data_IF_542679714490
#
_entry.id   IF_542679714490
#
_cell.length_a   1.000
_cell.length_b   1.000
_cell.length_c   1.000
_cell.angle_alpha   90.00
_cell.angle_beta   90.00
_cell.angle_gamma   90.00
#
_symmetry.space_group_name_H-M   'P 1'
#
loop_
_entity.id
_entity.type
_entity.pdbx_description
1 polymer ?
#
# COMPACT_ATOMS: atom_id res chain seq x y z
N UNK A 1 -21.09 -9.73 2.22
CA UNK A 1 -22.27 -9.45 1.81
C UNK A 1 -22.26 -8.28 0.44
N UNK A 2 -22.41 -8.20 -1.27
CA UNK A 2 -21.92 -7.16 -1.53
C UNK A 2 -22.80 -6.00 -1.68
N UNK A 3 -22.86 -4.78 -2.04
CA UNK A 3 -24.02 -3.70 -1.61
C UNK A 3 -24.82 -4.35 -2.72
N UNK A 4 -24.63 -5.30 -4.06
CA UNK A 4 -26.00 -5.45 -4.70
C UNK A 4 -26.60 -6.70 -3.88
N UNK A 5 -26.38 -7.39 -3.25
CA UNK A 5 -26.75 -8.23 -2.42
C UNK A 5 -27.52 -7.92 -1.60
N UNK A 6 -27.43 -6.65 -0.86
CA UNK A 6 -27.49 -6.35 0.30
C UNK A 6 -29.37 -5.72 -0.02
N UNK A 7 -28.87 -4.37 -1.62
CA UNK A 7 -30.55 -4.08 -1.61
C UNK A 7 -31.31 -4.89 -2.41
N UNK A 8 -30.81 -6.13 -2.98
CA UNK A 8 -31.91 -7.19 -3.37
C UNK A 8 -32.52 -7.91 -2.63
N UNK A 9 -31.97 -8.39 -1.23
CA UNK A 9 -32.48 -8.69 0.32
C UNK A 9 -33.28 -7.70 0.70
N UNK A 10 -33.09 -6.43 0.84
CA UNK A 10 -33.81 -5.69 1.18
C UNK A 10 -35.36 -5.09 0.20
N UNK A 11 -35.05 -5.49 -0.84
CA UNK A 11 -36.29 -5.47 -2.14
C UNK A 11 -37.07 -6.65 -1.21
N UNK A 12 -36.39 -7.99 -1.59
CA UNK A 12 -37.37 -8.98 -1.03
C UNK A 12 -37.69 -9.07 -0.17
N UNK A 13 -37.55 -8.13 0.79
CA UNK A 13 -37.95 -7.85 2.17
C UNK A 13 -37.49 -9.04 2.98
N UNK A 14 -36.29 -9.17 2.76
CA UNK A 14 -35.78 -10.79 3.49
C UNK A 14 -34.90 -9.83 4.60
N UNK A 15 -34.20 -8.85 4.28
CA UNK A 15 -33.08 -7.38 5.22
C UNK A 15 -34.64 -6.28 5.39
N UNK A 16 -34.29 -6.07 6.75
CA UNK A 16 -34.93 -4.32 6.95
C UNK A 16 -34.38 -3.41 6.35
N UNK A 17 -34.19 -2.32 6.11
CA UNK A 17 -33.78 -1.01 5.64
C UNK A 17 -32.72 -0.90 6.98
N UNK A 18 -33.03 -1.15 8.21
CA UNK A 18 -32.09 -0.40 9.58
C UNK A 18 -31.15 -1.75 9.34
N UNK A 19 -31.28 -3.03 9.28
CA UNK A 19 -30.35 -3.84 9.20
C UNK A 19 -29.26 -3.68 8.12
N UNK A 20 -29.74 -3.45 6.54
CA UNK A 20 -29.13 -3.24 5.59
C UNK A 20 -28.52 -1.82 6.24
N UNK A 21 -28.60 -0.65 6.23
CA UNK A 21 -27.77 0.11 7.23
C UNK A 21 -26.77 -0.05 8.00
N UNK A 22 -26.84 -0.67 8.72
CA UNK A 22 -25.91 -1.11 9.62
C UNK A 22 -24.76 -1.85 9.00
N UNK A 23 -25.62 -3.11 7.88
CA UNK A 23 -24.31 -3.29 7.22
C UNK A 23 -23.26 -2.91 6.33
N UNK A 24 -23.95 -2.13 5.67
CA UNK A 24 -23.53 -0.57 4.92
C UNK A 24 -22.13 -0.27 5.37
N UNK A 25 -22.80 0.85 6.88
CA UNK A 25 -21.91 1.87 7.70
C UNK A 25 -20.52 0.97 8.35
N UNK A 26 -20.82 -0.22 8.31
CA UNK A 26 -19.94 -1.68 8.64
C UNK A 26 -18.79 -1.52 7.60
N UNK A 27 -18.95 -1.35 6.16
CA UNK A 27 -18.40 -1.82 5.02
C UNK A 27 -17.39 -0.51 4.83
N UNK A 28 -17.80 1.05 5.47
CA UNK A 28 -16.79 1.80 4.97
C UNK A 28 -15.32 2.12 5.76
N UNK A 29 -15.00 1.56 6.99
CA UNK A 29 -13.83 1.70 7.62
C UNK A 29 -14.21 0.56 9.08
N UNK A 30 -13.57 0.42 9.51
CA UNK A 30 -13.25 -0.20 10.74
C UNK A 30 -12.59 0.78 11.81
N UNK A 31 -13.43 1.13 12.38
CA UNK A 31 -13.01 1.96 13.70
C UNK A 31 -12.36 1.28 14.64
N UNK A 32 -11.35 1.41 14.99
CA UNK A 32 -10.17 1.35 15.98
C UNK A 32 -9.58 2.55 16.90
N UNK A 33 -9.36 2.57 18.35
CA UNK A 33 -9.66 3.37 19.50
C UNK A 33 -8.50 4.48 18.94
N UNK A 34 -7.73 4.41 18.12
CA UNK A 34 -6.75 5.13 17.32
C UNK A 34 -6.81 5.20 16.01
N UNK A 35 -7.54 4.16 15.16
CA UNK A 35 -7.29 4.92 13.94
C UNK A 35 -8.61 4.35 13.25
N UNK A 36 -8.78 4.62 11.91
CA UNK A 36 -10.11 4.37 11.38
C UNK A 36 -9.60 3.81 9.60
N UNK A 37 -9.00 2.24 9.69
CA UNK A 37 -9.13 1.48 8.35
C UNK A 37 -9.70 1.82 7.21
N UNK A 38 -9.28 2.15 6.12
CA UNK A 38 -10.19 2.11 5.29
C UNK A 38 -9.99 1.08 4.13
N UNK A 39 -11.17 -0.08 5.12
CA UNK A 39 -11.70 -1.67 4.29
C UNK A 39 -11.65 -1.25 3.02
N UNK A 40 -12.60 -0.68 2.75
CA UNK A 40 -13.37 -0.69 1.11
C UNK A 40 -12.64 0.55 0.01
N UNK A 41 -11.30 1.18 0.86
CA UNK A 41 -10.63 1.90 -0.26
C UNK A 41 -10.11 0.95 -1.19
N UNK A 42 -9.75 -0.26 -1.58
CA UNK A 42 -9.50 -0.78 -2.52
C UNK A 42 -10.51 -1.06 -3.65
N UNK A 43 -12.07 -1.40 -3.57
CA UNK A 43 -12.79 -1.39 -4.11
C UNK A 43 -13.37 0.07 -4.75
N UNK A 44 -13.19 1.31 -4.10
CA UNK A 44 -13.55 2.65 -4.62
C UNK A 44 -12.41 3.30 -5.47
N UNK A 45 -11.45 2.83 -5.19
CA UNK A 45 -10.23 3.35 -5.62
C UNK A 45 -9.64 2.37 -6.45
N UNK A 46 -9.55 1.30 -6.26
CA UNK A 46 -8.80 0.41 -7.34
C UNK A 46 -7.40 0.01 -6.23
N UNK A 47 -6.52 1.17 -5.39
CA UNK A 47 -5.64 0.85 -4.51
C UNK A 47 -5.72 0.45 -2.77
N UNK A 48 -5.24 -0.41 -2.48
CA UNK A 48 -5.59 -0.95 -0.96
C UNK A 48 -4.58 0.06 -0.23
N UNK A 49 -5.16 0.25 1.18
CA UNK A 49 -4.51 1.12 2.03
C UNK A 49 -2.93 1.07 2.33
N UNK A 50 -2.72 2.54 2.03
CA UNK A 50 -0.55 2.67 2.29
C UNK A 50 -0.73 3.13 3.97
N UNK A 51 0.23 2.19 4.29
CA UNK A 51 0.89 2.82 5.72
C UNK A 51 1.96 3.45 5.89
N UNK A 52 1.70 4.58 6.33
CA UNK A 52 2.63 5.17 6.81
C UNK A 52 3.11 5.12 8.03
N UNK A 53 4.50 4.46 8.21
CA UNK A 53 5.15 4.00 9.41
C UNK A 53 5.68 4.90 9.88
N UNK A 54 6.25 6.40 9.58
CA UNK A 54 6.71 7.09 10.60
C UNK A 54 6.10 7.76 10.89
N UNK A 55 6.83 7.92 12.88
CA UNK A 55 6.14 7.91 13.73
C UNK A 55 4.78 7.21 14.58
N UNK A 56 4.55 6.18 13.71
CA UNK A 56 3.71 5.64 14.28
C UNK A 56 3.89 4.87 15.60
N UNK A 57 3.46 4.74 16.72
CA UNK A 57 3.73 3.64 17.72
C UNK A 57 3.80 2.29 17.88
N UNK A 58 4.37 1.46 17.88
CA UNK A 58 4.55 0.27 18.14
C UNK A 58 3.51 -0.44 18.01
N UNK A 59 2.66 -0.87 18.60
CA UNK A 59 1.66 -1.23 19.08
C UNK A 59 0.51 -1.60 17.60
N UNK A 60 0.47 0.23 17.49
CA UNK A 60 -0.12 0.69 16.11
C UNK A 60 0.20 0.11 15.29
N UNK A 61 1.43 0.59 15.00
CA UNK A 61 2.22 -0.30 13.79
C UNK A 61 1.55 -1.77 14.15
N UNK A 62 1.62 -2.54 14.42
CA UNK A 62 1.62 -3.85 14.83
C UNK A 62 0.05 -4.56 14.34
N UNK A 63 -0.63 -3.43 14.87
CA UNK A 63 -2.07 -4.16 14.72
C UNK A 63 -2.55 -3.41 13.56
N UNK A 64 -1.68 -2.25 13.07
CA UNK A 64 -2.43 -1.98 11.83
C UNK A 64 -1.94 -3.27 10.78
N UNK A 65 -0.76 -3.67 10.47
CA UNK A 65 -0.17 -4.42 9.71
C UNK A 65 -0.90 -5.95 9.88
N UNK A 66 -1.13 -6.49 10.99
CA UNK A 66 -1.57 -7.51 11.47
C UNK A 66 -3.30 -7.73 10.40
N UNK A 67 -3.93 -6.32 11.08
CA UNK A 67 -5.62 -6.20 10.40
C UNK A 67 -5.55 -6.48 8.81
N UNK A 68 -4.79 -5.41 7.99
CA UNK A 68 -4.91 -5.10 6.97
C UNK A 68 -3.95 -6.76 6.00
N UNK A 69 -3.45 -7.51 6.89
CA UNK A 69 -3.02 -8.41 6.59
C UNK A 69 -4.16 -9.53 6.16
N UNK A 70 -4.88 -10.04 7.74
CA UNK A 70 -5.95 -10.44 7.45
C UNK A 70 -6.83 -10.43 6.43
N UNK A 71 -7.42 -9.01 6.19
CA UNK A 71 -8.09 -8.60 5.34
C UNK A 71 -7.55 -8.67 3.70
N UNK A 72 -6.35 -8.17 3.75
CA UNK A 72 -6.21 -8.38 1.97
C UNK A 72 -5.10 -9.57 1.87
N UNK A 73 -4.53 -9.95 2.64
CA UNK A 73 -3.48 -11.02 2.75
C UNK A 73 -1.84 -10.29 2.00
N UNK A 74 -2.12 -9.14 2.02
CA UNK A 74 -0.65 -7.78 1.22
C UNK A 74 -0.96 -6.62 1.80
N UNK A 75 0.22 -6.07 2.27
CA UNK A 75 0.47 -4.79 2.76
C UNK A 75 1.39 -3.98 2.50
N UNK A 76 1.07 -2.98 2.39
CA UNK A 76 2.27 -1.83 1.93
C UNK A 76 2.81 -0.63 2.89
N UNK A 77 3.84 -0.88 3.14
CA UNK A 77 3.98 0.43 4.11
C UNK A 77 5.16 1.31 3.99
N UNK A 78 5.41 2.74 3.80
CA UNK A 78 6.26 3.53 3.58
C UNK A 78 6.94 4.07 4.82
N UNK A 79 8.08 4.65 4.48
CA UNK A 79 8.71 5.57 5.84
C UNK A 79 9.66 4.75 7.00
N UNK A 80 9.20 3.46 6.83
CA UNK A 80 9.26 2.30 8.37
C UNK A 80 11.08 2.47 8.45
N UNK A 81 11.29 1.90 9.96
CA UNK A 81 12.76 1.81 10.11
C UNK A 81 13.27 0.27 10.59
N UNK A 82 14.18 -0.13 10.77
CA UNK A 82 14.65 -0.75 10.84
C UNK A 82 13.65 -1.46 12.27
N UNK A 83 13.73 -0.56 13.06
CA UNK A 83 13.13 -1.78 14.33
C UNK A 83 11.88 -1.48 14.04
N UNK A 84 11.21 -0.82 12.82
CA UNK A 84 10.00 -1.49 12.82
C UNK A 84 9.59 -2.85 12.51
N UNK A 85 10.62 -2.60 11.90
CA UNK A 85 10.49 -4.02 10.83
C UNK A 85 10.94 -5.67 11.71
N UNK A 86 11.77 -5.17 12.33
CA UNK A 86 11.81 -6.17 13.34
C UNK A 86 10.40 -6.44 14.29
N UNK A 87 10.16 -5.51 14.73
CA UNK A 87 8.49 -5.87 15.02
C UNK A 87 7.34 -6.82 14.58
N UNK A 88 7.04 -5.89 13.16
CA UNK A 88 6.41 -6.57 12.33
C UNK A 88 6.58 -7.77 12.12
N UNK A 89 8.19 -8.46 11.78
CA UNK A 89 8.34 -9.50 11.49
C UNK A 89 8.17 -10.76 12.38
N UNK A 90 8.07 -9.83 13.82
CA UNK A 90 8.00 -11.44 14.59
C UNK A 90 6.26 -11.63 14.63
N UNK A 91 5.61 -10.77 14.23
CA UNK A 91 4.14 -11.39 13.98
C UNK A 91 3.94 -12.03 12.55
N UNK A 92 4.64 -11.11 11.74
CA UNK A 92 4.58 -11.30 10.21
C UNK A 92 5.38 -11.95 9.83
N UNK A 93 6.26 -13.17 9.71
CA UNK A 93 7.46 -13.16 9.16
C UNK A 93 7.64 -13.40 7.86
N UNK A 94 6.84 -13.20 7.28
CA UNK A 94 6.75 -12.78 5.50
C UNK A 94 7.31 -11.83 4.82
N UNK A 95 7.00 -11.03 6.17
CA UNK A 95 7.32 -9.46 5.56
C UNK A 95 8.57 -8.83 5.17
N UNK A 96 8.81 -8.05 3.81
CA UNK A 96 9.90 -7.56 3.53
C UNK A 96 9.98 -5.98 3.55
N UNK A 97 11.74 -5.84 4.18
CA UNK A 97 12.26 -4.35 4.26
C UNK A 97 13.37 -4.05 3.42
N UNK A 98 13.29 -2.84 2.60
CA UNK A 98 14.20 -2.58 1.78
C UNK A 98 14.53 -1.64 3.08
N UNK A 99 15.91 -1.37 3.05
CA UNK A 99 16.49 -0.22 4.20
C UNK A 99 17.10 1.52 3.33
N UNK A 100 16.94 1.30 1.62
CA UNK A 100 17.11 2.40 0.93
C UNK A 100 15.86 3.18 1.17
N UNK A 101 14.86 2.50 0.58
CA UNK A 101 13.39 3.24 0.67
C UNK A 101 12.73 3.70 1.39
N UNK A 102 13.04 2.54 2.65
CA UNK A 102 12.19 2.30 3.41
C UNK A 102 10.49 2.04 4.04
N UNK A 103 10.77 0.99 2.75
CA UNK A 103 9.61 -0.28 2.45
C UNK A 103 9.40 -1.26 3.17
N UNK A 104 8.24 -1.09 3.75
CA UNK A 104 7.96 -2.61 5.01
C UNK A 104 6.92 -3.47 4.00
N UNK A 105 7.05 -4.26 3.62
CA UNK A 105 5.64 -4.67 2.32
C UNK A 105 5.34 -6.49 2.67
N UNK A 106 4.20 -6.80 2.73
CA UNK A 106 3.88 -8.24 2.35
C UNK A 106 3.34 -8.61 0.96
N UNK A 107 3.55 -8.51 -0.30
CA UNK A 107 3.42 -8.39 -1.57
C UNK A 107 2.64 -9.61 -2.07
N UNK A 108 1.47 -10.00 -3.03
CA UNK A 108 0.75 -10.87 -3.65
C UNK A 108 1.66 -11.04 -4.70
N UNK A 109 1.59 -12.05 -5.82
CA UNK A 109 1.83 -11.90 -7.38
C UNK A 109 1.26 -11.68 -7.90
N UNK A 110 1.14 -10.22 -8.75
CA UNK A 110 0.04 -9.59 -9.47
C UNK A 110 0.84 -9.47 -10.95
N UNK A 111 -0.21 -8.93 -11.77
CA UNK A 111 0.31 -8.51 -13.03
C UNK A 111 0.88 -7.14 -12.98
N UNK A 112 1.88 -6.58 -13.89
CA UNK A 112 2.18 -5.76 -14.16
C UNK A 112 1.75 -4.92 -15.55
N UNK A 113 0.73 -3.74 -15.58
CA UNK A 113 0.65 -3.26 -16.72
C UNK A 113 1.00 -2.25 -16.52
N UNK A 114 1.53 -1.64 -17.77
CA UNK A 114 2.19 -0.04 -18.22
C UNK A 114 3.58 -0.53 -17.77
N UNK A 115 4.17 0.78 -18.30
CA UNK A 115 5.68 1.36 -17.81
C UNK A 115 5.81 2.80 -17.38
N UNK A 116 6.69 2.66 -16.47
CA UNK A 116 7.23 3.99 -16.06
C UNK A 116 8.89 4.33 -15.77
N UNK A 117 9.23 5.33 -15.83
CA UNK A 117 10.29 5.59 -15.78
C UNK A 117 10.83 6.33 -14.54
N UNK A 118 11.31 5.80 -13.50
CA UNK A 118 12.06 6.56 -11.98
C UNK A 118 13.42 7.26 -12.09
N UNK A 119 13.64 8.57 -12.26
CA UNK A 119 14.22 8.91 -12.70
C UNK A 119 15.10 10.13 -11.49
N UNK A 120 16.43 10.38 -11.10
CA UNK A 120 17.01 10.89 -10.38
C UNK A 120 18.24 11.92 -10.88
N UNK A 121 17.84 13.21 -10.43
CA UNK A 121 19.41 14.04 -10.83
C UNK A 121 20.63 13.96 -10.18
N UNK A 122 20.57 13.49 -8.75
CA UNK A 122 21.41 12.58 -8.50
C UNK A 122 21.41 11.47 -7.14
N UNK A 123 22.45 11.32 -6.36
CA UNK A 123 22.28 10.27 -5.55
C UNK A 123 21.83 10.40 -4.13
N UNK A 124 21.62 11.34 -3.82
CA UNK A 124 21.24 12.00 -2.80
C UNK A 124 19.22 11.70 -3.04
N UNK A 125 18.74 11.73 -4.03
CA UNK A 125 17.46 11.13 -4.43
C UNK A 125 17.40 9.81 -4.15
N UNK A 126 18.15 9.16 -4.50
CA UNK A 126 17.89 7.53 -4.46
C UNK A 126 17.02 6.31 -3.55
N UNK A 127 16.84 7.28 -2.30
CA UNK A 127 15.70 6.72 -1.04
C UNK A 127 14.69 7.45 -1.64
N UNK A 128 14.41 8.48 -2.09
CA UNK A 128 12.78 9.03 -2.64
C UNK A 128 12.79 8.08 -3.81
N UNK A 129 13.22 8.36 -4.87
CA UNK A 129 13.19 7.25 -6.47
C UNK A 129 12.83 6.13 -5.85
N UNK A 130 13.91 5.12 -5.14
CA UNK A 130 13.51 3.70 -4.54
C UNK A 130 12.05 3.99 -3.77
N UNK A 131 11.74 4.63 -2.96
CA UNK A 131 10.26 4.63 -2.49
C UNK A 131 9.14 4.76 -3.62
N UNK A 132 9.51 5.68 -4.39
CA UNK A 132 8.63 6.09 -5.70
C UNK A 132 8.31 4.63 -7.24
N UNK A 133 9.87 4.06 -7.17
CA UNK A 133 9.40 2.70 -7.80
C UNK A 133 8.89 2.09 -7.36
N UNK A 134 9.34 1.20 -5.92
CA UNK A 134 8.57 0.23 -5.37
C UNK A 134 7.50 0.39 -5.31
N UNK A 135 7.07 1.76 -5.07
CA UNK A 135 5.28 1.90 -4.79
C UNK A 135 4.36 1.96 -6.16
N UNK A 136 5.34 2.04 -7.14
CA UNK A 136 4.92 2.00 -8.24
C UNK A 136 4.72 0.35 -8.47
N UNK A 137 5.46 -0.55 -8.73
CA UNK A 137 5.73 -2.16 -8.47
C UNK A 137 4.47 -2.84 -8.12
N UNK A 138 4.67 -2.45 -6.63
CA UNK A 138 3.52 -2.79 -5.41
C UNK A 138 2.34 -3.05 -6.13
N UNK A 139 1.77 -1.48 -6.84
CA UNK A 139 0.47 -1.56 -7.86
C UNK A 139 0.78 -2.28 -9.67
N UNK A 140 1.06 -2.68 -9.75
CA UNK A 140 1.19 -3.07 -10.64
C UNK A 140 1.43 -2.53 -11.67
N UNK A 141 2.67 -1.79 -12.01
CA UNK A 141 3.56 -1.39 -13.11
C UNK A 141 4.83 -1.31 -13.30
N UNK A 142 5.17 -2.06 -14.63
CA UNK A 142 7.09 -2.15 -14.82
C UNK A 142 7.26 -0.56 -14.60
N UNK A 143 8.90 -0.79 -13.52
CA UNK A 143 9.67 0.54 -13.41
C UNK A 143 10.95 0.33 -14.18
N UNK A 144 11.25 1.16 -14.73
CA UNK A 144 12.84 1.62 -15.08
C UNK A 144 13.45 2.43 -14.20
N UNK A 145 14.07 2.22 -13.75
CA UNK A 145 15.23 2.87 -12.56
C UNK A 145 16.57 3.67 -13.13
N UNK A 146 16.56 4.73 -13.23
CA UNK A 146 17.39 6.19 -14.16
C UNK A 146 17.98 6.46 -13.42
N UNK A 147 18.92 6.06 -12.67
CA UNK A 147 19.18 7.27 -11.36
C UNK A 147 20.84 8.07 -12.02
N UNK A 148 21.09 9.26 -11.32
CA UNK A 148 21.95 10.17 -11.44
C UNK A 148 22.19 10.47 -12.97
N UNK A 149 21.24 11.35 -13.31
CA UNK A 149 21.02 11.77 -14.66
C UNK A 149 20.72 13.21 -14.77
N UNK A 150 21.54 13.55 -13.86
CA UNK A 150 21.15 15.13 -13.64
C UNK A 150 21.77 15.98 -14.97
N UNK A 151 21.25 17.14 -14.96
CA UNK A 151 21.57 18.35 -16.12
C UNK A 151 22.93 18.40 -16.17
N UNK A 152 23.93 18.37 -15.54
CA UNK A 152 25.29 18.41 -15.06
C UNK A 152 26.02 17.74 -16.53
N UNK A 153 25.42 16.39 -16.68
CA UNK A 153 25.71 15.50 -17.03
C UNK A 153 24.78 14.80 -18.36
N UNK A 154 24.01 15.47 -19.12
CA UNK A 154 23.18 15.43 -19.86
C UNK A 154 23.43 14.50 -20.94
N UNK A 155 24.63 14.11 -20.85
CA UNK A 155 25.11 12.68 -21.99
C UNK A 155 24.51 11.56 -21.31
N UNK A 156 24.64 11.80 -19.59
CA UNK A 156 24.24 10.36 -18.88
C UNK A 156 22.59 9.88 -19.14
N UNK A 157 21.77 10.77 -19.02
CA UNK A 157 20.43 11.08 -19.72
C UNK A 157 20.37 10.20 -20.98
N UNK A 158 21.18 10.65 -21.88
CA UNK A 158 20.76 10.46 -23.41
C UNK A 158 21.39 9.08 -23.72
N UNK A 159 22.15 8.66 -23.25
CA UNK A 159 22.56 6.97 -23.29
C UNK A 159 21.51 6.13 -22.82
N UNK A 160 20.60 6.30 -21.97
CA UNK A 160 19.47 5.82 -21.49
C UNK A 160 17.85 6.14 -22.17
N UNK A 161 18.27 6.47 -23.46
CA UNK A 161 17.01 6.70 -24.59
C UNK A 161 16.81 5.45 -25.21
N UNK A 162 17.83 4.56 -25.58
CA UNK A 162 17.41 3.40 -26.31
C UNK A 162 16.93 1.99 -25.16
#
# INVERSE_FOLDING_TARGET
>A
MTLQQILEEVKNGQLSVEHAENLLKKEGYEEMDYAKLDTTRKERTGFAEVVYCARKADEHLLNIYQKLYEEDGEVFGTRASRHQYELVKSILPQVVYDPVSGILKIEKEKEHIGKVAVCTAGTADISVAEEAAQTAEYFGTHVDRIYDVGVSGMHRLFSRLD
#
